data_IF_506758078035
#
_entry.id   IF_506758078035
#
_cell.length_a   1.000
_cell.length_b   1.000
_cell.length_c   1.000
_cell.angle_alpha   90.00
_cell.angle_beta   90.00
_cell.angle_gamma   90.00
#
_symmetry.space_group_name_H-M   'P 1'
#
loop_
_entity.id
_entity.type
_entity.pdbx_description
1 polymer ?
#
# COMPACT_ATOMS: atom_id res chain seq x y z
N UNK A 1 3.97 -11.68 -21.53
CA UNK A 1 4.45 -10.85 -21.00
C UNK A 1 4.28 -11.39 -19.23
N UNK A 2 5.17 -11.68 -18.33
CA UNK A 2 4.47 -11.47 -16.76
C UNK A 2 3.96 -10.61 -16.41
N UNK A 3 2.95 -10.52 -15.67
CA UNK A 3 2.09 -9.69 -14.92
C UNK A 3 2.73 -9.71 -13.06
N UNK A 4 3.21 -8.16 -12.74
CA UNK A 4 3.24 -8.76 -11.46
C UNK A 4 2.85 -7.88 -10.76
N UNK A 5 2.12 -8.38 -9.67
CA UNK A 5 1.39 -7.59 -8.34
C UNK A 5 1.56 -6.30 -7.88
N UNK A 6 0.81 -5.64 -7.81
CA UNK A 6 1.14 -3.75 -7.52
C UNK A 6 1.75 -3.86 -5.85
N UNK A 7 2.03 -3.36 -5.69
CA UNK A 7 2.24 -2.50 -4.65
C UNK A 7 1.57 -1.90 -3.53
N UNK A 8 0.84 -1.50 -4.08
CA UNK A 8 -0.41 -0.59 -3.41
C UNK A 8 -1.52 -1.52 -3.83
N UNK A 9 -2.68 -2.27 -2.92
CA UNK A 9 -3.84 -2.70 -3.39
C UNK A 9 -4.70 -2.61 -1.79
N UNK A 10 -5.79 -2.74 -2.55
CA UNK A 10 -7.44 -2.76 -1.10
C UNK A 10 -8.00 -3.79 -1.85
N UNK A 11 -8.72 -4.89 -0.41
CA UNK A 11 -9.41 -5.75 -0.65
C UNK A 11 -10.64 -5.57 -0.17
N UNK A 12 -11.64 -5.85 -0.21
CA UNK A 12 -13.30 -5.99 0.20
C UNK A 12 -12.93 -7.08 0.80
N UNK A 13 -13.55 -7.74 2.08
CA UNK A 13 -13.89 -8.57 2.68
C UNK A 13 -16.06 -8.23 2.64
N UNK A 14 -16.94 -9.76 1.58
CA UNK A 14 -17.65 -9.25 1.48
C UNK A 14 -18.74 -10.35 2.35
N UNK A 15 -19.36 -9.70 3.42
CA UNK A 15 -20.33 -10.58 3.92
C UNK A 15 -21.36 -10.53 3.25
N UNK A 16 -22.62 -11.30 2.72
CA UNK A 16 -23.52 -11.58 1.82
C UNK A 16 -24.31 -12.25 2.58
N UNK A 17 -25.36 -11.46 3.35
CA UNK A 17 -26.70 -11.74 4.09
C UNK A 17 -28.21 -11.83 3.08
N UNK A 18 -28.82 -13.13 3.06
CA UNK A 18 -29.76 -13.07 2.23
C UNK A 18 -31.32 -13.37 3.37
N UNK A 19 -32.23 -12.49 3.40
CA UNK A 19 -33.61 -13.01 3.81
C UNK A 19 -34.78 -12.68 2.72
N UNK A 20 -35.99 -12.96 3.30
CA UNK A 20 -36.97 -12.90 2.82
C UNK A 20 -37.75 -11.86 2.85
N UNK A 21 -37.85 -11.02 1.79
CA UNK A 21 -38.00 -9.06 1.65
C UNK A 21 -39.73 -9.21 2.09
N UNK A 22 -40.28 -9.54 3.16
CA UNK A 22 -41.75 -9.45 3.26
C UNK A 22 -41.88 -7.66 3.41
N UNK A 23 -42.83 -7.27 2.41
CA UNK A 23 -43.08 -5.89 2.00
C UNK A 23 -43.97 -5.84 3.95
N UNK A 24 -43.46 -5.45 4.89
CA UNK A 24 -44.34 -4.89 6.05
C UNK A 24 -45.95 -4.82 5.40
N UNK A 25 -46.72 -4.76 6.70
CA UNK A 25 -48.26 -4.31 6.66
C UNK A 25 -48.30 -2.74 6.11
N UNK A 26 -47.46 -2.53 6.57
CA UNK A 26 -47.12 -0.41 6.55
C UNK A 26 -46.40 -0.14 5.41
N UNK A 27 -45.99 -1.06 4.71
CA UNK A 27 -45.02 -0.56 3.37
C UNK A 27 -45.58 -1.27 2.27
N UNK A 28 -46.15 -2.30 2.24
CA UNK A 28 -46.79 -2.87 1.17
C UNK A 28 -47.88 -1.78 0.58
N UNK A 29 -48.58 -0.72 0.89
CA UNK A 29 -49.40 0.20 0.07
C UNK A 29 -48.65 0.72 -0.38
N UNK A 30 -47.57 1.47 0.68
CA UNK A 30 -47.10 2.53 -0.26
C UNK A 30 -45.82 1.98 -1.23
N UNK A 31 -45.50 0.82 -1.30
CA UNK A 31 -44.57 0.40 -2.13
C UNK A 31 -45.06 -0.32 -3.35
N UNK A 32 -46.23 -0.73 -3.11
CA UNK A 32 -47.24 -1.53 -4.03
C UNK A 32 -47.48 -0.17 -4.96
N UNK A 33 -48.18 0.61 -4.46
CA UNK A 33 -48.24 1.74 -5.28
C UNK A 33 -47.03 2.70 -6.29
N UNK A 34 -45.76 2.73 -4.85
CA UNK A 34 -44.73 3.62 -6.10
C UNK A 34 -44.35 2.72 -7.49
N UNK A 35 -43.92 1.78 -7.13
CA UNK A 35 -43.24 1.03 -7.84
C UNK A 35 -44.34 0.76 -9.12
N UNK A 36 -45.28 0.32 -9.37
CA UNK A 36 -46.64 0.63 -10.13
C UNK A 36 -46.85 1.51 -10.84
N UNK A 37 -46.90 2.65 -9.94
CA UNK A 37 -47.58 3.53 -10.67
C UNK A 37 -45.88 4.09 -11.60
N UNK A 38 -45.38 4.12 -11.42
CA UNK A 38 -43.98 4.50 -12.14
C UNK A 38 -43.55 3.37 -13.63
N UNK A 39 -43.89 2.31 -13.44
CA UNK A 39 -44.00 1.03 -14.44
C UNK A 39 -44.79 1.22 -15.42
N UNK A 40 -45.87 1.64 -15.38
CA UNK A 40 -47.17 1.95 -16.18
C UNK A 40 -48.40 2.28 -15.71
N UNK A 41 -49.39 2.61 -16.00
CA UNK A 41 -51.05 3.45 -15.23
C UNK A 41 -51.61 2.50 -16.26
N UNK A 42 -51.36 1.51 -16.78
CA UNK A 42 -52.27 0.44 -17.36
C UNK A 42 -52.21 -0.90 -17.27
N UNK A 43 -51.37 -1.28 -15.87
CA UNK A 43 -50.92 -2.72 -15.78
C UNK A 43 -51.78 -2.75 -14.33
N UNK A 44 -53.03 -3.91 -13.90
CA UNK A 44 -53.68 -4.44 -13.05
C UNK A 44 -52.32 -4.20 -11.60
N UNK A 45 -52.58 -4.02 -10.67
CA UNK A 45 -52.09 -3.41 -9.47
C UNK A 45 -51.43 -4.95 -8.86
N UNK A 46 -52.37 -5.25 -9.08
CA UNK A 46 -52.22 -7.13 -8.49
C UNK A 46 -51.36 -7.84 -9.22
N UNK A 47 -51.32 -7.81 -10.99
CA UNK A 47 -50.35 -8.56 -11.53
C UNK A 47 -48.73 -7.73 -11.37
N UNK A 48 -48.80 -6.52 -11.01
CA UNK A 48 -48.03 -5.64 -11.12
C UNK A 48 -46.61 -6.64 -9.52
N UNK A 49 -47.59 -6.54 -8.11
CA UNK A 49 -47.59 -6.71 -7.39
C UNK A 49 -46.33 -8.08 -6.86
N UNK A 50 -47.81 -8.92 -7.65
CA UNK A 50 -47.38 -10.16 -7.76
C UNK A 50 -46.01 -10.37 -9.02
N UNK A 51 -45.58 -9.84 -9.59
CA UNK A 51 -44.22 -9.65 -10.84
C UNK A 51 -43.03 -9.13 -9.89
N UNK A 52 -43.60 -8.19 -8.85
CA UNK A 52 -42.53 -7.56 -8.04
C UNK A 52 -41.80 -8.62 -7.02
N UNK A 53 -43.45 -9.36 -6.41
CA UNK A 53 -43.09 -10.18 -5.13
C UNK A 53 -42.09 -11.54 -5.95
N UNK A 54 -42.49 -11.82 -6.66
CA UNK A 54 -41.00 -12.75 -7.39
C UNK A 54 -39.99 -12.08 -8.02
N UNK A 55 -40.07 -11.14 -8.60
CA UNK A 55 -38.80 -10.71 -9.40
C UNK A 55 -38.01 -9.48 -8.79
N UNK A 56 -38.74 -8.71 -7.48
CA UNK A 56 -37.92 -7.72 -7.13
C UNK A 56 -36.90 -8.32 -5.95
N UNK A 57 -35.54 -7.60 -6.51
CA UNK A 57 -34.55 -7.93 -5.69
C UNK A 57 -34.17 -6.03 -5.12
N UNK A 58 -34.24 -6.57 -3.50
CA UNK A 58 -33.75 -5.29 -2.70
C UNK A 58 -32.04 -6.03 -2.40
N UNK A 59 -31.06 -4.87 -2.77
CA UNK A 59 -29.95 -4.91 -2.69
C UNK A 59 -29.26 -3.50 -1.78
N UNK A 60 -29.26 -4.04 -0.35
CA UNK A 60 -28.95 -3.21 0.74
C UNK A 60 -26.67 -3.42 0.75
N UNK A 61 -25.94 -2.20 0.71
CA UNK A 61 -24.66 -2.39 0.70
C UNK A 61 -24.00 -1.10 1.67
N UNK A 62 -23.72 -1.81 2.28
CA UNK A 62 -22.95 -1.03 3.76
C UNK A 62 -21.91 -1.49 4.45
N UNK A 63 -21.34 -0.86 5.03
CA UNK A 63 -20.02 -1.13 5.96
C UNK A 63 -20.29 -1.54 6.75
N UNK A 64 -19.75 -2.53 7.45
CA UNK A 64 -20.24 -3.57 8.63
C UNK A 64 -20.05 -2.77 9.98
N UNK A 65 -18.65 -2.56 9.67
CA UNK A 65 -17.90 -1.41 10.52
C UNK A 65 -17.10 -0.18 10.15
N UNK A 66 -17.03 0.68 10.74
CA UNK A 66 -15.74 2.03 10.01
C UNK A 66 -14.35 1.94 10.18
N UNK A 67 -13.98 0.66 10.26
CA UNK A 67 -12.72 -0.37 10.91
C UNK A 67 -11.93 -0.15 9.64
N UNK A 68 -10.60 0.36 9.30
CA UNK A 68 -9.95 0.06 7.73
C UNK A 68 -9.07 -0.63 8.15
N UNK A 69 -8.84 -2.18 8.12
CA UNK A 69 -7.68 -3.00 8.47
C UNK A 69 -6.49 -2.69 7.14
N UNK A 70 -5.26 -1.72 7.89
CA UNK A 70 -4.50 -1.38 6.91
C UNK A 70 -2.92 -2.45 7.06
N UNK A 71 -2.66 -3.06 6.28
CA UNK A 71 -1.31 -3.52 5.82
C UNK A 71 -0.02 -3.09 5.50
N UNK A 72 0.41 -2.61 6.32
CA UNK A 72 2.09 -1.75 5.32
C UNK A 72 3.25 -3.06 5.86
N UNK A 73 3.61 -3.37 5.02
CA UNK A 73 4.90 -4.50 5.01
C UNK A 73 6.07 -3.45 4.93
N UNK A 74 6.29 -3.14 6.29
CA UNK A 74 7.82 -2.60 5.74
C UNK A 74 8.73 -3.37 5.67
N UNK A 75 9.24 -2.83 4.36
CA UNK A 75 11.07 -3.23 4.01
C UNK A 75 11.65 -3.99 4.71
N UNK A 76 11.84 -4.68 5.46
CA UNK A 76 12.95 -5.31 6.53
C UNK A 76 14.01 -5.78 5.26
N UNK A 77 14.81 -4.84 5.18
CA UNK A 77 16.26 -4.79 4.49
C UNK A 77 15.78 -3.46 3.18
N UNK A 78 16.36 -2.28 2.86
CA UNK A 78 17.76 -2.06 2.11
C UNK A 78 18.73 -2.66 2.96
N UNK A 79 19.88 -3.75 2.11
CA UNK A 79 20.45 -3.93 2.65
C UNK A 79 21.73 -2.99 3.40
N UNK A 80 21.36 -3.07 4.82
CA UNK A 80 22.40 -2.29 5.90
C UNK A 80 23.29 -2.57 5.63
N UNK A 81 24.11 -3.10 4.40
CA UNK A 81 25.28 -3.00 3.84
C UNK A 81 25.90 -0.98 3.30
N UNK A 82 24.95 -0.55 3.20
CA UNK A 82 25.65 0.72 2.57
C UNK A 82 25.66 1.84 3.29
N UNK A 83 25.05 1.76 4.42
CA UNK A 83 24.87 2.80 5.96
C UNK A 83 25.59 2.39 6.67
N UNK A 84 26.02 1.12 7.18
CA UNK A 84 26.80 0.71 8.29
C UNK A 84 28.38 0.63 7.62
N UNK A 85 28.44 -0.20 6.46
CA UNK A 85 29.89 0.13 5.90
C UNK A 85 30.30 1.28 5.84
N UNK A 86 29.94 2.60 5.44
CA UNK A 86 30.04 3.60 5.42
C UNK A 86 30.98 3.92 6.66
N UNK A 87 30.19 3.43 7.39
CA UNK A 87 30.37 3.79 9.25
C UNK A 87 31.27 3.50 9.76
N UNK A 88 31.82 1.42 8.92
CA UNK A 88 33.02 0.97 9.22
C UNK A 88 34.37 1.19 8.59
N UNK A 89 33.82 1.83 7.51
CA UNK A 89 35.08 2.08 6.99
C UNK A 89 36.24 3.25 7.33
N UNK A 90 35.17 4.00 7.32
CA UNK A 90 35.39 5.30 8.13
C UNK A 90 36.00 5.18 9.49
N UNK A 91 36.23 4.74 10.17
CA UNK A 91 36.05 4.25 11.65
C UNK A 91 37.29 3.14 12.02
N UNK A 92 37.66 2.37 11.31
CA UNK A 92 38.45 0.98 10.83
C UNK A 92 39.92 1.56 11.46
N UNK A 93 40.44 1.37 12.77
CA UNK A 93 41.55 1.61 13.81
C UNK A 93 43.05 1.24 12.11
N UNK A 94 42.15 0.22 11.34
CA UNK A 94 43.70 0.11 10.41
C UNK A 94 43.22 1.03 8.83
N UNK A 95 42.39 1.43 8.53
CA UNK A 95 42.14 2.36 7.59
C UNK A 95 42.90 3.88 7.96
N UNK A 96 42.63 4.41 9.39
CA UNK A 96 43.15 5.33 9.87
C UNK A 96 45.00 5.28 10.26
N UNK A 97 45.40 4.06 10.68
CA UNK A 97 47.00 3.71 11.26
C UNK A 97 47.69 3.22 9.56
N UNK A 98 46.72 3.00 8.62
CA UNK A 98 47.66 3.13 7.18
C UNK A 98 47.76 4.66 6.96
N UNK A 99 46.63 5.18 6.83
CA UNK A 99 46.80 6.74 6.78
C UNK A 99 48.02 7.64 7.48
N UNK A 100 47.96 7.49 8.34
CA UNK A 100 49.07 8.29 9.19
C UNK A 100 50.87 7.55 8.79
N UNK A 101 50.94 6.43 8.74
CA UNK A 101 51.67 5.62 7.82
C UNK A 101 52.30 6.33 6.32
N UNK A 102 50.92 6.61 5.61
CA UNK A 102 51.11 7.12 4.38
C UNK A 102 51.97 8.45 4.31
N UNK A 103 51.04 9.11 5.50
CA UNK A 103 51.43 10.33 5.40
C UNK A 103 53.25 11.10 5.78
N UNK A 104 53.23 9.91 6.70
CA UNK A 104 55.06 9.83 7.35
C UNK A 104 56.15 9.69 6.21
N UNK A 105 55.63 8.41 5.52
CA UNK A 105 56.32 8.28 4.30
C UNK A 105 56.82 9.44 3.34
N UNK A 106 55.46 9.75 3.33
CA UNK A 106 55.39 11.31 2.06
C UNK A 106 56.49 12.27 2.47
N UNK A 107 56.13 12.96 3.87
CA UNK A 107 56.37 13.86 4.18
C UNK A 107 57.99 13.33 4.40
N UNK A 108 58.74 12.35 4.64
CA UNK A 108 60.32 11.65 5.11
C UNK A 108 60.53 11.89 3.05
N UNK A 109 59.99 11.69 1.97
CA UNK A 109 60.30 11.28 0.72
C UNK A 109 60.26 12.80 0.28
N UNK A 110 59.99 13.62 0.77
CA UNK A 110 60.08 15.36 0.05
C UNK A 110 61.13 15.54 0.82
N UNK A 111 61.47 15.38 2.06
CA UNK A 111 62.64 15.77 2.91
C UNK A 111 63.90 15.52 2.31
N UNK A 112 64.16 14.32 2.22
CA UNK A 112 64.76 13.49 1.13
C UNK A 112 65.39 14.00 -0.50
N UNK A 113 63.98 14.46 -1.10
CA UNK A 113 64.34 15.23 -1.98
C UNK A 113 65.05 16.79 -2.30
N UNK A 114 64.27 17.36 -1.51
CA UNK A 114 65.08 18.85 -0.84
C UNK A 114 66.63 18.27 -0.15
N UNK A 115 66.85 16.86 0.25
CA UNK A 115 68.21 17.13 0.76
C UNK A 115 69.21 17.10 -0.69
N UNK A 116 68.20 15.92 -1.56
CA UNK A 116 69.23 15.64 -2.60
C UNK A 116 69.17 16.86 -3.60
N UNK A 117 68.11 18.10 -3.48
CA UNK A 117 68.42 19.09 -4.13
C UNK A 117 69.30 20.11 -4.37
N UNK A 118 69.76 19.91 -2.82
CA UNK A 118 70.94 21.36 -2.07
C UNK A 118 71.59 20.20 -2.20
N UNK A 119 72.48 19.00 -1.78
CA UNK A 119 73.71 18.81 -2.06
C UNK A 119 73.92 18.42 -3.79
N UNK A 120 73.46 18.97 -4.80
CA UNK A 120 73.52 19.15 -6.08
C UNK A 120 73.89 20.31 -6.10
N UNK A 121 73.71 21.34 -5.69
CA UNK A 121 74.46 22.46 -5.45
C UNK A 121 75.61 22.59 -4.88
#
# INVERSE_FOLDING_TARGET
GNCSQACDHSTFELNIMQSEFTFGINFGNSMKVAFCDISNRNVDIDVCYEWNHYNGLELQVYFETLKVHTFTQRKTNPPTGFLAASKFIGRSMITNFCLGLLVAAMLQLVLFLILCIIRRF
#
